data_IF_380094383394
#
_entry.id   IF_380094383394
#
_cell.length_a   1.000
_cell.length_b   1.000
_cell.length_c   1.000
_cell.angle_alpha   90.00
_cell.angle_beta   90.00
_cell.angle_gamma   90.00
#
_symmetry.space_group_name_H-M   'P 1'
#
loop_
_entity.id
_entity.type
_entity.pdbx_description
1 polymer ?
#
# COMPACT_ATOMS: atom_id res chain seq x y z
N UNK A 1 -8.24 5.92 -1.79
CA UNK A 1 -6.63 5.81 -2.96
C UNK A 1 -6.28 4.61 -1.53
N UNK A 2 -6.02 3.43 -2.21
CA UNK A 2 -5.89 1.82 -1.59
C UNK A 2 -4.40 1.82 -1.14
N UNK A 3 -4.47 1.15 0.35
CA UNK A 3 -3.04 1.03 0.62
C UNK A 3 -2.76 -0.20 0.59
N UNK A 4 -2.37 0.18 -1.06
CA UNK A 4 -2.01 -1.58 -1.66
C UNK A 4 -0.16 -1.72 -1.30
N UNK A 5 -0.58 -2.51 -0.46
CA UNK A 5 0.72 -3.71 -0.33
C UNK A 5 1.56 -4.05 -1.47
N UNK A 6 2.71 -3.45 -1.35
CA UNK A 6 3.68 -3.55 -2.55
C UNK A 6 4.33 -4.73 -2.20
N UNK A 7 4.47 -5.88 -2.65
CA UNK A 7 5.54 -7.05 -1.91
C UNK A 7 6.38 -6.77 -3.54
N UNK A 8 7.89 -6.98 -3.03
CA UNK A 8 8.72 -7.15 -3.57
C UNK A 8 9.86 -8.50 -3.47
N UNK A 9 10.40 -8.78 -5.05
CA UNK A 9 11.49 -9.62 -4.46
C UNK A 9 12.89 -8.70 -4.66
N UNK A 10 14.10 -8.64 -3.56
CA UNK A 10 15.34 -7.68 -2.91
C UNK A 10 16.22 -8.49 -4.57
N UNK A 11 15.95 -9.69 -4.60
CA UNK A 11 16.79 -9.79 -5.55
C UNK A 11 16.41 -9.62 -7.23
N UNK A 12 15.45 -9.70 -7.12
CA UNK A 12 14.87 -9.89 -9.04
C UNK A 12 13.92 -8.81 -9.41
N UNK A 13 13.27 -7.79 -8.63
CA UNK A 13 12.28 -6.71 -8.62
C UNK A 13 11.04 -6.79 -8.96
N UNK A 14 10.70 -8.24 -9.10
CA UNK A 14 8.98 -8.56 -9.57
C UNK A 14 8.14 -8.62 -8.57
N UNK A 15 6.80 -8.23 -8.44
CA UNK A 15 5.72 -8.63 -7.40
C UNK A 15 5.00 -9.60 -7.49
N UNK A 16 5.25 -10.19 -6.53
CA UNK A 16 4.96 -11.45 -6.18
C UNK A 16 4.34 -11.73 -4.69
N UNK A 17 3.36 -12.85 -4.60
CA UNK A 17 2.47 -13.23 -3.08
C UNK A 17 3.86 -14.01 -2.36
N UNK A 18 4.08 -13.27 -1.40
CA UNK A 18 5.09 -13.87 -0.24
C UNK A 18 6.15 -14.83 -0.30
N UNK A 19 6.40 -15.35 -1.98
CA UNK A 19 7.68 -16.15 -2.22
C UNK A 19 8.31 -16.11 -3.39
N UNK A 20 9.57 -15.72 -3.85
CA UNK A 20 9.98 -15.58 -5.11
C UNK A 20 9.75 -17.10 -5.54
N UNK A 21 9.48 -17.41 -7.07
CA UNK A 21 9.57 -18.43 -7.47
C UNK A 21 10.81 -18.98 -8.41
N UNK A 22 11.62 -18.21 -8.62
CA UNK A 22 13.20 -17.99 -9.17
C UNK A 22 14.11 -18.44 -8.24
N UNK A 23 14.05 -17.78 -6.81
CA UNK A 23 14.89 -17.82 -6.00
C UNK A 23 14.44 -18.30 -4.34
N UNK A 24 13.08 -18.65 -4.38
CA UNK A 24 12.37 -19.11 -2.86
C UNK A 24 12.81 -18.37 -1.96
N UNK A 25 13.14 -17.33 -1.56
CA UNK A 25 13.10 -16.42 -0.73
C UNK A 25 11.66 -15.47 -0.61
N UNK A 26 12.23 -15.37 1.16
CA UNK A 26 10.78 -14.36 1.22
C UNK A 26 11.00 -13.17 0.84
N UNK A 27 9.75 -12.42 0.49
CA UNK A 27 9.56 -11.37 0.25
C UNK A 27 8.84 -10.03 0.72
N UNK A 28 9.77 -8.87 0.56
CA UNK A 28 9.81 -7.64 1.82
C UNK A 28 8.18 -7.00 1.28
N UNK A 29 7.08 -6.82 2.13
CA UNK A 29 6.21 -6.51 2.10
C UNK A 29 6.40 -4.40 2.55
N UNK A 30 5.70 -3.76 1.42
CA UNK A 30 6.32 -2.34 1.65
C UNK A 30 4.56 -1.90 1.84
N UNK A 31 4.17 -1.25 2.64
CA UNK A 31 3.03 -0.06 2.88
C UNK A 31 3.39 1.43 2.78
N UNK A 32 1.88 2.04 1.90
CA UNK A 32 2.28 3.63 2.30
C UNK A 32 1.58 4.18 3.81
N UNK A 33 3.00 5.24 4.20
CA UNK A 33 2.49 5.55 5.68
C UNK A 33 2.18 7.42 5.55
N UNK A 34 3.29 7.76 5.24
CA UNK A 34 2.92 9.39 5.13
C UNK A 34 3.51 9.95 3.29
N UNK A 35 2.75 9.13 2.83
CA UNK A 35 2.92 9.50 0.82
C UNK A 35 4.04 8.69 0.34
N UNK A 36 5.11 7.92 1.26
CA UNK A 36 6.25 6.76 0.88
C UNK A 36 5.86 5.51 1.24
N UNK A 37 6.55 4.52 0.37
CA UNK A 37 6.20 3.22 0.63
C UNK A 37 7.91 2.80 1.55
N UNK A 38 7.55 2.82 2.64
CA UNK A 38 8.18 1.58 3.82
C UNK A 38 8.30 0.56 3.96
N UNK A 39 9.14 -0.38 4.36
CA UNK A 39 9.25 -2.08 4.45
C UNK A 39 8.06 -2.33 5.79
N UNK A 40 7.33 -3.13 5.44
CA UNK A 40 6.16 -2.99 6.76
C UNK A 40 7.42 -3.99 7.81
N UNK A 41 8.22 -4.93 7.35
CA UNK A 41 9.23 -5.84 8.68
C UNK A 41 9.41 -4.66 9.79
N UNK A 42 9.75 -2.98 9.54
CA UNK A 42 10.56 -2.56 10.06
C UNK A 42 9.92 -1.74 10.77
N UNK A 43 8.13 -2.37 10.79
CA UNK A 43 7.71 -1.05 12.21
C UNK A 43 7.60 -1.65 13.35
N UNK A 44 8.21 -0.55 14.22
CA UNK A 44 8.28 -0.40 15.79
C UNK A 44 7.28 -0.46 16.14
N UNK A 45 6.84 -1.17 17.10
CA UNK A 45 5.21 -1.63 17.75
C UNK A 45 4.29 -0.53 17.83
N UNK A 46 4.82 0.56 18.33
CA UNK A 46 4.09 1.71 18.21
C UNK A 46 2.99 2.64 16.58
N UNK A 47 4.23 2.19 15.99
CA UNK A 47 3.12 2.24 14.43
C UNK A 47 2.35 1.59 14.02
N UNK A 48 2.65 -0.06 14.68
CA UNK A 48 1.89 -1.39 14.51
C UNK A 48 0.32 -1.19 14.67
N UNK A 49 0.82 -0.21 16.16
CA UNK A 49 -0.59 0.74 16.90
C UNK A 49 -1.36 1.34 16.16
N UNK A 50 -0.66 2.44 15.63
CA UNK A 50 -1.20 3.36 15.05
C UNK A 50 -1.77 2.93 13.53
N UNK A 51 -1.22 2.40 13.30
CA UNK A 51 -1.88 1.53 11.97
C UNK A 51 -3.56 0.92 12.26
N UNK A 52 -3.60 0.23 13.15
CA UNK A 52 -4.52 -0.69 13.79
C UNK A 52 -5.84 0.60 14.31
N UNK A 53 -5.00 1.50 14.46
CA UNK A 53 -6.44 2.71 15.05
C UNK A 53 -6.76 3.24 13.52
N UNK A 54 -6.05 3.27 12.23
CA UNK A 54 -6.57 3.70 11.13
C UNK A 54 -7.53 3.26 11.00
N UNK A 55 -8.91 4.34 10.42
CA UNK A 55 -9.61 4.06 9.60
C UNK A 55 -10.10 3.94 8.24
N UNK A 56 -10.59 2.63 7.50
CA UNK A 56 -10.87 2.74 5.91
C UNK A 56 -12.00 3.45 5.57
N UNK A 57 -11.91 4.50 4.85
CA UNK A 57 -13.42 4.65 4.58
C UNK A 57 -13.90 4.19 3.63
N UNK A 58 -15.01 2.92 3.89
CA UNK A 58 -15.77 2.35 2.92
C UNK A 58 -16.36 3.16 2.10
N UNK A 59 -16.76 4.36 1.54
CA UNK A 59 -17.59 5.06 1.07
C UNK A 59 -16.17 5.51 -0.39
N UNK A 60 -15.85 4.68 -0.78
CA UNK A 60 -14.74 4.98 -2.13
C UNK A 60 -15.31 5.74 -3.03
N UNK A 61 -16.91 4.82 -3.17
CA UNK A 61 -17.30 5.49 -4.46
C UNK A 61 -18.02 7.13 -4.54
N UNK A 62 -18.71 7.52 -3.49
CA UNK A 62 -18.66 8.75 -2.94
C UNK A 62 -17.92 9.72 -3.15
N UNK A 63 -16.62 9.48 -2.45
CA UNK A 63 -15.63 9.88 -2.62
C UNK A 63 -14.79 9.99 -3.93
N UNK A 64 -15.01 9.55 -4.53
CA UNK A 64 -14.17 8.86 -6.20
C UNK A 64 -15.08 10.01 -6.89
N UNK A 65 -16.39 9.92 -6.49
CA UNK A 65 -17.47 10.62 -7.66
C UNK A 65 -17.01 12.41 -7.34
N UNK A 66 -17.06 12.97 -6.22
CA UNK A 66 -16.87 14.09 -5.78
C UNK A 66 -15.68 14.94 -6.59
N UNK A 67 -14.25 13.66 -6.30
CA UNK A 67 -13.05 14.18 -6.31
C UNK A 67 -12.60 14.76 -8.38
N UNK A 68 -13.55 13.83 -9.05
CA UNK A 68 -13.59 14.13 -10.72
C UNK A 68 -14.25 15.43 -10.11
N UNK A 69 -13.85 16.67 -10.32
CA UNK A 69 -14.23 17.66 -11.19
C UNK A 69 -14.65 17.73 -12.56
N UNK A 70 -15.82 17.74 -13.10
CA UNK A 70 -16.43 18.11 -14.41
C UNK A 70 -14.82 19.52 -14.83
N UNK A 71 -14.14 18.76 -15.83
CA UNK A 71 -13.24 20.04 -16.59
C UNK A 71 -14.54 20.99 -17.15
N UNK A 72 -14.63 22.35 -16.65
CA UNK A 72 -15.31 22.97 -17.53
C UNK A 72 -14.44 23.86 -18.57
N UNK A 73 -14.89 22.67 -19.84
CA UNK A 73 -15.55 23.56 -20.74
C UNK A 73 -16.46 24.48 -21.05
N UNK A 74 -15.96 25.35 -22.06
CA UNK A 74 -16.63 26.44 -22.63
C UNK A 74 -18.28 26.61 -22.49
#
# INVERSE_FOLDING_TARGET
MSNEKMTHCPDCGKPLVNLCPECGKEMETYSRVVGYFRPTQRWNEGKQEEYKDRKEYKNVEKIRMKALRPTEEE
#
